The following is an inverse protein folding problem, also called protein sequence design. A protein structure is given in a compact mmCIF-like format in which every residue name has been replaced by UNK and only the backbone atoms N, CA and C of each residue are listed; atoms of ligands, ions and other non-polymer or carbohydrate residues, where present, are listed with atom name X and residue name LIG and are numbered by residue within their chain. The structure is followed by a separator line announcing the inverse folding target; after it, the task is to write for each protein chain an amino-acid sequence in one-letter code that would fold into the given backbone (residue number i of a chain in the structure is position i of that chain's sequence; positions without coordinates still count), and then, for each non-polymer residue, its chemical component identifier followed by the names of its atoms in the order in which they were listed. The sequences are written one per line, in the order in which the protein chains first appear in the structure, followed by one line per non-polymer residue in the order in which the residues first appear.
data_IF_504279755049
#
_entry.id   IF_504279755049
#
_cell.length_a   1.000
_cell.length_b   1.000
_cell.length_c   1.000
_cell.angle_alpha   90.00
_cell.angle_beta   90.00
_cell.angle_gamma   90.00
#
_symmetry.space_group_name_H-M   'P 1'
#
loop_
_entity.id
_entity.type
_entity.pdbx_description
1 polymer ?
#
# COMPACT_ATOMS: atom_id res chain seq x y z
N UNK A 1 -27.24 -0.93 7.47
CA UNK A 1 -28.18 -0.60 8.51
C UNK A 1 -27.49 -2.37 10.20
N UNK A 2 -27.28 -3.22 9.50
CA UNK A 2 -26.74 -4.36 10.37
C UNK A 2 -25.63 -4.04 10.71
N UNK A 3 -24.51 -3.44 9.89
CA UNK A 3 -23.03 -3.66 10.10
C UNK A 3 -22.77 -2.29 11.07
N UNK A 4 -23.68 -0.87 10.68
CA UNK A 4 -23.71 -0.20 11.84
C UNK A 4 -24.14 -0.28 13.10
N UNK A 5 -25.33 -1.34 13.08
CA UNK A 5 -26.09 -1.95 14.89
C UNK A 5 -24.45 -2.38 15.56
N UNK A 6 -23.94 -3.56 14.24
CA UNK A 6 -22.51 -4.47 14.81
C UNK A 6 -21.83 -3.14 15.79
N UNK A 7 -21.44 -2.15 15.40
CA UNK A 7 -20.45 -0.68 15.74
C UNK A 7 -21.05 -0.37 17.27
N UNK A 8 -21.78 -0.63 17.20
CA UNK A 8 -22.61 0.04 18.38
C UNK A 8 -22.96 -0.89 19.69
N UNK A 9 -22.54 -1.99 19.40
CA UNK A 9 -22.38 -3.01 20.49
C UNK A 9 -20.72 -2.60 20.84
N UNK A 10 -20.89 -1.91 21.52
CA UNK A 10 -19.42 -1.66 22.90
C UNK A 10 -19.07 -3.19 22.88
N UNK A 11 -17.89 -4.10 22.80
CA UNK A 11 -17.59 -5.48 23.11
C UNK A 11 -17.01 -5.10 24.53
N UNK A 12 -18.01 -5.95 25.62
CA UNK A 12 -17.44 -5.97 26.80
C UNK A 12 -15.88 -5.73 26.82
N UNK A 13 -15.52 -4.88 27.69
CA UNK A 13 -14.02 -4.62 27.56
C UNK A 13 -14.00 -5.59 28.84
N UNK A 14 -13.25 -6.77 28.66
CA UNK A 14 -12.70 -7.49 29.47
C UNK A 14 -11.31 -6.65 29.79
N UNK A 15 -11.17 -6.54 31.26
CA UNK A 15 -10.18 -5.83 31.86
C UNK A 15 -8.76 -6.69 31.53
N UNK A 16 -8.78 -6.22 29.93
CA UNK A 16 -7.45 -6.59 29.79
C UNK A 16 -6.06 -6.42 30.33
N UNK A 17 -5.35 -6.86 31.05
CA UNK A 17 -4.04 -6.22 31.62
C UNK A 17 -3.18 -5.78 30.35
N UNK A 18 -2.71 -4.59 29.76
CA UNK A 18 -2.33 -4.32 28.75
C UNK A 18 -0.53 -4.91 29.01
N UNK A 19 0.24 -5.18 28.38
CA UNK A 19 1.17 -5.29 28.39
C UNK A 19 2.33 -5.38 27.49
N UNK A 20 3.47 -4.76 27.60
CA UNK A 20 4.07 -4.34 26.47
C UNK A 20 4.22 -5.75 25.52
N UNK A 21 4.22 -5.83 24.07
CA UNK A 21 4.55 -6.42 23.18
C UNK A 21 6.41 -6.81 22.88
N UNK A 22 6.41 -7.80 22.84
CA UNK A 22 7.88 -8.62 22.74
C UNK A 22 8.43 -7.54 21.54
N UNK A 23 9.45 -7.01 21.25
CA UNK A 23 9.96 -6.58 19.64
C UNK A 23 11.35 -7.16 20.35
N UNK A 24 12.01 -6.96 18.82
CA UNK A 24 13.26 -7.21 18.54
C UNK A 24 14.04 -6.02 18.52
N UNK A 25 15.22 -5.64 19.06
CA UNK A 25 15.61 -4.68 19.55
C UNK A 25 17.01 -4.93 18.56
N UNK A 26 17.22 -4.01 17.90
CA UNK A 26 18.22 -3.75 16.83
C UNK A 26 19.46 -4.03 17.41
N UNK A 27 19.89 -3.83 18.80
CA UNK A 27 21.19 -4.48 19.30
C UNK A 27 20.89 -6.22 19.33
N UNK A 28 19.94 -6.62 19.76
CA UNK A 28 19.90 -8.17 19.98
C UNK A 28 19.55 -8.80 18.49
N UNK A 29 19.29 -7.61 17.37
CA UNK A 29 19.30 -8.06 16.01
C UNK A 29 21.10 -8.76 15.85
N UNK A 30 21.61 -7.80 16.18
CA UNK A 30 23.37 -8.33 15.70
C UNK A 30 24.12 -8.73 15.84
N UNK A 31 23.44 -10.13 17.13
CA UNK A 31 23.78 -11.58 17.08
C UNK A 31 23.54 -12.67 16.19
N UNK A 32 22.12 -12.29 15.79
CA UNK A 32 21.83 -13.32 14.62
C UNK A 32 22.07 -12.46 12.92
N UNK A 33 22.51 -11.42 12.71
CA UNK A 33 22.70 -10.60 11.98
C UNK A 33 23.09 -11.63 10.37
N UNK A 34 23.98 -11.56 11.11
CA UNK A 34 24.80 -12.99 9.75
C UNK A 34 23.67 -13.76 9.04
N UNK A 35 23.05 -14.90 9.85
CA UNK A 35 21.92 -15.84 9.58
C UNK A 35 21.14 -15.42 8.95
N UNK A 36 20.21 -13.85 9.77
CA UNK A 36 19.11 -13.33 9.02
C UNK A 36 19.29 -12.64 7.82
N UNK A 37 20.57 -12.31 7.53
CA UNK A 37 21.05 -11.51 6.29
C UNK A 37 21.17 -12.23 5.13
N UNK A 38 21.87 -13.72 5.39
CA UNK A 38 21.47 -14.87 4.48
C UNK A 38 20.42 -15.14 4.00
N UNK A 39 19.37 -15.78 4.90
CA UNK A 39 17.78 -16.07 4.79
C UNK A 39 17.54 -15.14 3.97
N UNK A 40 17.46 -13.45 4.24
CA UNK A 40 17.02 -12.48 3.47
C UNK A 40 17.64 -12.46 2.16
N UNK A 41 18.83 -12.59 2.23
CA UNK A 41 19.67 -12.57 0.49
C UNK A 41 19.58 -13.56 -0.58
N UNK A 42 19.19 -14.94 0.34
CA UNK A 42 18.53 -16.28 -0.61
C UNK A 42 17.29 -16.11 -0.52
N UNK A 43 16.21 -15.42 -0.45
CA UNK A 43 14.63 -15.12 -0.50
C UNK A 43 14.73 -14.34 -1.84
N UNK A 44 15.24 -12.93 -1.88
CA UNK A 44 14.82 -12.21 -2.80
C UNK A 44 16.06 -12.62 -3.74
N UNK A 45 17.43 -13.78 -3.53
CA UNK A 45 17.98 -14.05 -5.51
C UNK A 45 16.80 -15.58 -5.68
N UNK A 46 16.34 -15.97 -4.94
CA UNK A 46 15.23 -17.14 -5.41
C UNK A 46 13.93 -16.20 -5.54
N UNK A 47 13.46 -15.05 -5.83
CA UNK A 47 12.61 -14.49 -5.90
C UNK A 47 11.42 -14.34 -5.00
N UNK A 48 11.24 -14.39 -4.37
CA UNK A 48 10.83 -14.43 -3.21
C UNK A 48 9.88 -13.37 -2.57
N UNK A 49 10.41 -12.24 -2.65
CA UNK A 49 10.32 -10.78 -2.72
C UNK A 49 9.55 -10.17 -3.58
N UNK A 50 8.12 -9.54 -3.22
CA UNK A 50 7.86 -8.42 -3.74
C UNK A 50 7.41 -7.33 -2.67
N UNK A 51 7.08 -6.07 -3.94
CA UNK A 51 7.18 -4.90 -3.14
C UNK A 51 5.42 -4.01 -3.40
N UNK A 52 5.04 -3.62 -1.98
CA UNK A 52 3.57 -3.48 -2.07
C UNK A 52 3.96 -2.09 -2.03
N UNK A 53 3.03 -1.09 -2.53
CA UNK A 53 3.31 0.16 -1.99
C UNK A 53 1.63 0.54 -2.19
N UNK A 54 1.08 0.96 -0.63
CA UNK A 54 -0.52 2.00 -0.43
C UNK A 54 -0.07 3.40 -1.12
N UNK A 55 -1.19 3.35 -1.66
CA UNK A 55 -0.83 4.55 -3.14
C UNK A 55 -2.55 5.28 -3.18
N UNK A 56 -3.62 4.91 -1.91
CA UNK A 56 -4.72 5.14 -2.58
C UNK A 56 -4.74 6.61 -2.15
N UNK A 57 -3.57 7.39 -1.35
CA UNK A 57 -3.72 8.69 -0.80
C UNK A 57 -3.66 10.05 -1.79
N UNK A 58 -4.53 10.93 -1.62
CA UNK A 58 -4.64 12.50 -2.43
C UNK A 58 -2.87 13.22 -1.55
N UNK A 59 -2.19 13.88 -2.75
CA UNK A 59 -1.76 14.83 -1.99
C UNK A 59 -2.12 16.09 -1.49
N UNK A 60 -3.31 16.40 -0.41
CA UNK A 60 -3.95 17.47 -0.49
C UNK A 60 -3.38 18.38 0.87
N UNK A 61 -2.70 17.56 1.59
CA UNK A 61 -2.26 17.93 2.65
C UNK A 61 -0.82 18.74 2.44
N UNK A 62 -0.31 18.19 1.37
CA UNK A 62 0.97 18.80 1.20
C UNK A 62 1.23 20.00 -0.29
N UNK A 63 -0.04 20.69 -0.08
CA UNK A 63 -0.59 21.26 -1.78
C UNK A 63 -0.35 20.96 -2.56
N UNK A 64 -0.27 19.57 -2.63
CA UNK A 64 -0.20 19.15 -4.18
C UNK A 64 -1.77 18.76 -4.57
N UNK A 65 -1.84 18.67 -6.13
CA UNK A 65 -2.94 18.48 -6.78
C UNK A 65 -2.82 16.69 -7.50
N UNK A 66 -3.82 16.15 -6.82
CA UNK A 66 -3.39 14.81 -7.41
C UNK A 66 -2.53 13.53 -6.47
N UNK A 67 -2.30 12.66 -6.98
CA UNK A 67 -1.90 11.25 -6.03
C UNK A 67 -0.67 11.50 -4.87
N UNK A 68 -0.56 11.19 -4.15
CA UNK A 68 0.55 11.49 -3.70
C UNK A 68 1.80 11.05 -4.08
N UNK A 69 1.75 10.23 -4.22
CA UNK A 69 2.81 9.29 -5.27
C UNK A 69 3.78 10.07 -6.07
N UNK A 70 2.60 11.08 -7.17
CA UNK A 70 3.28 11.92 -7.93
C UNK A 70 4.58 13.34 -7.54
N UNK A 71 3.74 13.43 -5.86
CA UNK A 71 4.66 14.70 -5.49
C UNK A 71 5.90 14.69 -5.73
N UNK A 72 6.81 15.78 -5.59
CA UNK A 72 8.12 15.88 -5.94
C UNK A 72 8.45 17.58 -4.33
N UNK A 73 9.18 16.12 -3.34
CA UNK A 73 9.16 16.29 -2.32
C UNK A 73 10.39 17.48 -2.38
N UNK A 74 11.11 18.00 -3.05
CA UNK A 74 11.86 19.21 -3.38
C UNK A 74 13.29 18.53 -3.29
N UNK A 75 13.81 17.53 -3.54
CA UNK A 75 15.03 17.50 -3.73
C UNK A 75 15.80 17.54 -5.31
N UNK A 76 16.94 17.57 -5.19
CA UNK A 76 17.83 18.36 -6.15
C UNK A 76 17.37 17.47 -7.44
N UNK A 77 17.05 16.02 -7.20
CA UNK A 77 16.81 15.30 -8.28
C UNK A 77 15.28 15.50 -9.11
N UNK A 78 14.33 16.44 -8.47
CA UNK A 78 13.02 16.75 -8.52
C UNK A 78 12.27 15.60 -8.95
N UNK A 79 12.59 14.52 -8.20
CA UNK A 79 11.98 13.36 -8.57
C UNK A 79 10.88 13.40 -7.70
N UNK A 80 9.91 12.56 -8.41
CA UNK A 80 8.20 11.94 -7.43
C UNK A 80 8.77 10.54 -6.46
N UNK A 81 7.53 11.37 -5.51
CA UNK A 81 7.75 9.79 -4.91
C UNK A 81 7.88 7.98 -4.82
N UNK A 82 6.74 8.07 -6.17
CA UNK A 82 7.29 6.52 -6.98
C UNK A 82 8.13 6.66 -7.93
N UNK A 83 9.16 7.55 -8.20
CA UNK A 83 10.37 7.48 -9.25
C UNK A 83 11.26 7.22 -7.97
N UNK A 84 11.15 7.88 -6.67
CA UNK A 84 12.05 7.53 -5.93
C UNK A 84 12.28 5.74 -5.13
N UNK A 85 10.51 5.71 -4.68
CA UNK A 85 10.62 4.02 -4.63
C UNK A 85 10.93 3.18 -5.46
N UNK A 86 10.79 3.37 -7.15
CA UNK A 86 11.22 2.63 -8.04
C UNK A 86 12.73 2.49 -7.94
N UNK A 87 13.61 4.15 -7.55
CA UNK A 87 15.03 3.80 -7.95
C UNK A 87 15.32 2.45 -6.77
N UNK A 88 14.73 2.97 -5.76
CA UNK A 88 15.42 2.05 -4.36
C UNK A 88 14.90 0.63 -4.97
N UNK A 89 13.53 0.19 -5.69
CA UNK A 89 13.79 -1.30 -5.70
C UNK A 89 14.51 -1.70 -6.90
N UNK A 90 14.97 -0.92 -7.90
CA UNK A 90 15.46 -1.59 -9.01
C UNK A 90 17.56 -1.17 -8.50
N UNK A 91 17.38 -0.55 -7.38
CA UNK A 91 18.75 -0.50 -7.33
C UNK A 91 19.19 -1.80 -5.89
N UNK A 92 18.00 -2.66 -5.70
CA UNK A 92 18.04 -3.78 -4.33
C UNK A 92 18.07 -4.64 -5.51
N UNK A 93 17.03 -4.68 -6.63
CA UNK A 93 17.00 -5.63 -7.53
C UNK A 93 18.62 -6.26 -8.68
N UNK A 94 18.98 -5.02 -9.21
CA UNK A 94 20.36 -5.08 -9.21
C UNK A 94 21.63 -5.60 -8.42
N UNK A 95 21.54 -5.23 -7.58
CA UNK A 95 22.59 -5.69 -6.15
C UNK A 95 22.04 -7.71 -6.03
N UNK A 96 21.09 -8.50 -6.60
CA UNK A 96 21.01 -9.61 -6.15
C UNK A 96 20.79 -10.17 -7.61
N UNK A 97 20.59 -9.31 -8.45
CA UNK A 97 20.48 -9.87 -10.01
C UNK A 97 18.66 -10.44 -9.76
N UNK A 98 18.26 -9.63 -9.89
CA UNK A 98 16.36 -9.89 -9.94
C UNK A 98 15.87 -8.39 -9.81
N UNK A 99 14.21 -8.95 -10.49
CA UNK A 99 13.77 -7.95 -10.57
C UNK A 99 12.44 -8.02 -9.51
N UNK A 100 12.40 -7.36 -8.09
CA UNK A 100 11.36 -7.47 -7.51
C UNK A 100 9.90 -6.82 -8.00
N UNK A 101 9.31 -7.85 -7.97
CA UNK A 101 7.64 -7.12 -8.69
C UNK A 101 7.25 -6.44 -7.76
N UNK A 102 6.06 -5.08 -8.32
CA UNK A 102 6.14 -4.02 -7.54
C UNK A 102 4.34 -3.89 -7.61
N UNK A 103 4.07 -3.86 -6.51
CA UNK A 103 2.06 -3.63 -6.67
C UNK A 103 1.66 -2.74 -5.96
N UNK A 104 1.01 -1.85 -6.54
CA UNK A 104 0.28 -0.49 -6.47
C UNK A 104 -0.80 -0.88 -5.99
N UNK A 105 -1.37 -0.25 -4.62
CA UNK A 105 -2.69 -0.09 -4.64
C UNK A 105 -2.89 1.15 -4.48
N UNK A 106 -4.50 1.59 -5.77
CA UNK A 106 -4.76 2.77 -5.50
C UNK A 106 -5.62 3.10 -4.70
N UNK A 107 -6.66 4.19 -5.20
CA UNK A 107 -8.67 4.34 -4.42
C UNK A 107 -9.11 4.75 -6.02
N UNK A 108 -10.02 4.34 -5.99
CA UNK A 108 -11.17 4.93 -6.85
C UNK A 108 -10.50 6.20 -7.77
N UNK A 109 -10.26 6.91 -6.43
CA UNK A 109 -10.71 8.40 -6.90
C UNK A 109 -8.81 8.71 -7.71
N UNK A 110 -8.21 7.85 -7.31
CA UNK A 110 -6.77 8.59 -7.97
C UNK A 110 -6.21 7.16 -8.62
N UNK A 111 -6.76 6.25 -9.25
CA UNK A 111 -6.16 5.06 -9.61
C UNK A 111 -6.16 5.26 -11.17
N UNK A 112 -7.00 6.26 -12.02
CA UNK A 112 -6.60 6.80 -13.23
C UNK A 112 -5.39 7.18 -13.51
N UNK A 113 -5.33 8.32 -12.26
CA UNK A 113 -3.85 9.34 -12.61
C UNK A 113 -2.84 8.42 -12.10
N UNK A 114 -2.98 7.77 -11.47
CA UNK A 114 -1.57 7.05 -10.88
C UNK A 114 -1.39 6.52 -12.15
N UNK A 115 -1.98 5.34 -12.64
CA UNK A 115 -1.42 4.80 -14.12
C UNK A 115 -1.35 5.48 -15.35
N UNK A 116 -1.79 6.87 -15.76
CA UNK A 116 -1.58 7.60 -16.61
C UNK A 116 -0.24 8.38 -16.22
N UNK A 117 0.44 8.74 -14.84
CA UNK A 117 1.68 8.87 -14.50
C UNK A 117 2.57 8.15 -14.54
N UNK A 118 2.34 7.09 -14.41
CA UNK A 118 3.34 6.12 -14.45
C UNK A 118 3.96 5.66 -16.15
N UNK A 119 2.76 5.46 -16.86
CA UNK A 119 2.93 5.48 -18.29
C UNK A 119 3.67 6.55 -18.98
N UNK A 120 3.54 8.16 -18.81
CA UNK A 120 4.15 9.33 -18.95
C UNK A 120 5.02 9.05 -18.49
N UNK A 121 5.64 7.91 -17.54
CA UNK A 121 7.16 8.09 -17.37
C UNK A 121 7.82 6.38 -17.57
N UNK A 122 6.94 5.98 -18.61
CA UNK A 122 7.32 4.94 -19.32
C UNK A 122 7.31 3.31 -18.16
N UNK A 123 6.57 3.61 -16.94
CA UNK A 123 6.46 3.13 -15.93
C UNK A 123 7.64 2.60 -15.03
N UNK A 124 8.37 3.60 -15.39
CA UNK A 124 9.91 3.58 -14.72
C UNK A 124 10.69 2.45 -14.78
N UNK A 125 10.89 1.95 -16.25
CA UNK A 125 11.22 0.87 -16.31
C UNK A 125 10.60 -0.41 -16.36
N UNK A 126 9.85 -0.54 -15.52
CA UNK A 126 8.65 -2.19 -14.96
C UNK A 126 7.95 -2.17 -16.38
N UNK A 127 7.41 -3.32 -16.44
CA UNK A 127 7.01 -3.85 -17.34
C UNK A 127 5.42 -3.95 -16.73
N UNK A 128 4.00 -3.18 -17.13
CA UNK A 128 3.39 -3.71 -17.00
C UNK A 128 2.60 -4.51 -16.87
N UNK A 129 1.83 -5.78 -16.04
CA UNK A 129 1.31 -7.02 -16.13
C UNK A 129 2.17 -8.16 -16.30
N UNK A 130 3.31 -7.63 -16.01
CA UNK A 130 4.26 -8.39 -15.84
C UNK A 130 5.11 -8.69 -14.61
N UNK A 131 5.63 -6.93 -14.00
CA UNK A 131 6.38 -6.85 -12.89
C UNK A 131 5.65 -5.41 -12.23
N UNK A 132 4.62 -5.04 -12.18
CA UNK A 132 4.22 -3.77 -12.08
C UNK A 132 3.24 -3.94 -12.25
N UNK A 133 2.36 -4.17 -11.50
CA UNK A 133 0.94 -4.10 -10.81
C UNK A 133 0.02 -3.37 -10.17
N UNK A 134 -0.90 -2.75 -10.54
CA UNK A 134 -1.94 -2.07 -10.01
C UNK A 134 -3.30 -2.51 -9.77
N UNK A 135 -3.73 -2.15 -8.33
CA UNK A 135 -5.15 -2.49 -7.87
C UNK A 135 -5.74 -1.64 -6.87
N UNK A 136 -7.21 -1.90 -7.13
CA UNK A 136 -7.46 -0.60 -5.75
C UNK A 136 -8.36 -1.19 -4.73
N UNK A 137 -8.37 -0.78 -3.96
CA UNK A 137 -8.46 -0.48 -2.39
C UNK A 137 -9.92 -0.54 -2.37
N UNK A 138 -10.72 -1.34 -1.85
CA UNK A 138 -12.03 -1.10 -0.94
C UNK A 138 -12.26 -0.08 -0.58
N UNK A 139 -13.64 0.28 -0.37
CA UNK A 139 -14.32 1.47 0.16
C UNK A 139 -15.49 1.21 0.77
N UNK A 140 -16.00 1.87 2.03
CA UNK A 140 -17.07 1.78 2.88
C UNK A 140 -18.12 2.71 2.84
N UNK A 141 -19.34 2.38 2.87
CA UNK A 141 -20.23 3.67 2.85
C UNK A 141 -19.82 4.48 4.10
N UNK A 142 -19.57 5.81 4.19
CA UNK A 142 -19.97 6.72 5.21
C UNK A 142 -21.24 7.13 5.57
N UNK A 143 -20.99 7.06 6.72
CA UNK A 143 -22.26 7.50 7.68
C UNK A 143 -22.10 8.42 8.75
N UNK A 144 -23.15 8.94 8.89
CA UNK A 144 -23.17 10.24 10.10
C UNK A 144 -23.16 10.40 11.18
N UNK A 145 -23.18 10.78 12.19
CA UNK A 145 -23.59 10.36 13.83
C UNK A 145 -24.70 9.54 13.49
N UNK A 146 -25.73 9.65 13.48
CA UNK A 146 -26.64 8.85 13.50
C UNK A 146 -26.62 8.08 13.20
N UNK A 147 -25.73 7.22 12.62
CA UNK A 147 -25.54 6.15 11.48
C UNK A 147 -26.38 6.36 10.14
N UNK A 148 -27.16 7.30 9.75
CA UNK A 148 -27.86 7.46 8.19
C UNK A 148 -26.37 7.30 7.19
N UNK A 149 -26.92 7.22 6.06
CA UNK A 149 -25.87 6.65 4.52
C UNK A 149 -25.50 8.21 4.13
N UNK A 150 -24.47 8.96 3.82
CA UNK A 150 -24.31 9.59 3.52
C UNK A 150 -24.61 10.02 1.89
N UNK A 151 -24.78 10.50 1.55
CA UNK A 151 -25.21 11.02 -0.13
C UNK A 151 -24.60 12.20 -0.88
N UNK A 152 -23.80 12.06 -1.39
CA UNK A 152 -23.07 12.70 -2.22
C UNK A 152 -24.21 14.13 -2.83
N UNK A 153 -23.11 15.04 -3.18
CA UNK A 153 -24.21 16.23 -4.30
C UNK A 153 -24.46 15.47 -5.70
N UNK A 154 -23.76 14.44 -6.50
CA UNK A 154 -24.26 13.36 -7.48
C UNK A 154 -25.39 12.70 -7.17
N UNK A 155 -26.03 12.60 -5.72
CA UNK A 155 -26.91 11.53 -5.59
C UNK A 155 -26.27 10.37 -5.24
N UNK A 156 -25.41 9.79 -5.28
CA UNK A 156 -24.19 8.78 -4.95
C UNK A 156 -24.39 8.59 -3.49
N UNK A 157 -23.98 7.01 -2.59
CA UNK A 157 -23.75 6.71 -1.72
C UNK A 157 -22.28 7.31 -1.77
N UNK A 158 -21.73 8.23 -0.76
CA UNK A 158 -20.40 8.48 -0.80
C UNK A 158 -19.64 7.57 0.51
N UNK A 159 -18.53 7.21 -0.37
CA UNK A 159 -17.19 5.98 0.02
C UNK A 159 -16.21 6.47 0.63
N UNK A 160 -15.37 5.86 1.45
CA UNK A 160 -14.26 5.72 1.87
C UNK A 160 -13.42 5.03 2.08
N UNK A 161 -12.68 5.16 1.75
CA UNK A 161 -11.15 3.70 1.86
C UNK A 161 -11.59 2.85 3.17
N UNK A 162 -11.44 1.52 3.40
CA UNK A 162 -11.42 0.57 3.97
C UNK A 162 -10.53 0.73 5.43
N UNK A 163 -9.56 1.77 5.54
CA UNK A 163 -8.19 2.04 5.92
C UNK A 163 -6.98 0.61 5.84
N UNK A 164 -6.00 1.27 6.57
CA UNK A 164 -5.12 0.42 5.68
C UNK A 164 -5.05 -1.07 6.08
N UNK A 165 -5.48 -1.87 6.91
CA UNK A 165 -5.78 -3.45 6.70
C UNK A 165 -6.61 -4.20 5.47
N UNK A 166 -7.55 -3.37 5.09
CA UNK A 166 -8.32 -3.44 3.74
C UNK A 166 -6.82 -4.12 3.04
N UNK A 167 -5.61 -3.65 2.81
CA UNK A 167 -4.90 -4.40 1.35
C UNK A 167 -4.93 -5.52 1.48
N UNK A 168 -5.12 -6.15 2.93
CA UNK A 168 -5.09 -8.08 2.32
C UNK A 168 -6.16 -8.28 1.68
N UNK A 169 -7.36 -7.62 1.95
CA UNK A 169 -8.69 -7.81 0.93
C UNK A 169 -8.44 -7.80 -0.28
N UNK A 170 -7.99 -6.30 -0.68
CA UNK A 170 -7.54 -6.24 -1.57
C UNK A 170 -6.69 -7.00 -3.00
N UNK A 171 -5.62 -7.23 -2.19
CA UNK A 171 -4.86 -8.07 -2.66
C UNK A 171 -5.40 -9.03 -3.15
N UNK A 172 -6.61 -9.84 -2.18
CA UNK A 172 -7.14 -11.27 -2.65
C UNK A 172 -8.45 -11.17 -3.77
N UNK A 173 -8.96 -10.09 -3.77
CA UNK A 173 -10.26 -9.91 -4.40
C UNK A 173 -9.54 -9.35 -5.52
N UNK A 174 -9.08 -8.47 -5.59
CA UNK A 174 -8.12 -8.00 -7.24
C UNK A 174 -6.65 -9.21 -8.09
N UNK A 175 -6.94 -10.49 -7.25
CA UNK A 175 -5.93 -11.41 -7.52
C UNK A 175 -4.78 -11.37 -7.65
N UNK A 176 -3.99 -10.25 -7.14
CA UNK A 176 -2.45 -10.03 -6.61
C UNK A 176 -2.06 -11.21 -6.24
N UNK A 177 -2.60 -12.31 -5.23
CA UNK A 177 -2.08 -12.89 -4.40
C UNK A 177 -1.74 -14.13 -5.18
N UNK A 178 -2.62 -14.02 -6.08
CA UNK A 178 -2.74 -15.31 -7.53
C UNK A 178 -1.03 -15.10 -8.29
N UNK A 179 -0.88 -13.58 -8.36
CA UNK A 179 0.10 -12.89 -9.28
C UNK A 179 1.42 -13.22 -7.96
N UNK A 180 1.22 -13.41 -7.44
CA UNK A 180 2.99 -12.94 -6.34
C UNK A 180 3.35 -14.52 -5.74
N UNK A 181 2.39 -15.35 -6.50
CA UNK A 181 2.90 -16.96 -6.16
C UNK A 181 3.57 -17.27 -7.70
N UNK A 182 2.92 -16.74 -8.77
CA UNK A 182 3.71 -17.06 -10.11
C UNK A 182 4.89 -16.69 -10.42
#
# INVERSE_FOLDING_TARGET
KSLYENTKKTPEVENFEIQPIDYMDKEKLYDNYKEYHAIGVEAIKNRKLAAVTMAGGQGTRLGHKGPKGTFDIGLESHKSLFELLSDGLKEQGRKYGVTIPWFIMTSRENNNDTIEFFAKNRNFGYEKDKNLFFFIQEELPMVDMEGKILIGEDGLVKEAANGHGGIYEALVKNGMTKKMRE
#
